data_IF_927427305806
#
_entry.id   IF_927427305806
#
_cell.length_a   1.000
_cell.length_b   1.000
_cell.length_c   1.000
_cell.angle_alpha   90.00
_cell.angle_beta   90.00
_cell.angle_gamma   90.00
#
_symmetry.space_group_name_H-M   'P 1'
#
loop_
_entity.id
_entity.type
_entity.pdbx_description
1 polymer ?
#
# COMPACT_ATOMS: atom_id res chain seq x y z
N UNK A 1 -37.18 -21.36 18.99
CA UNK A 1 -35.79 -21.78 18.99
C UNK A 1 -35.14 -20.53 18.13
N UNK A 2 -34.22 -19.89 18.78
CA UNK A 2 -33.01 -19.21 18.00
C UNK A 2 -32.16 -19.76 16.68
N UNK A 3 -32.44 -19.65 15.58
CA UNK A 3 -31.71 -20.36 14.50
C UNK A 3 -30.31 -19.67 14.82
N UNK A 4 -29.34 -20.14 14.78
CA UNK A 4 -28.04 -19.57 15.17
C UNK A 4 -27.50 -19.51 13.16
N UNK A 5 -27.49 -18.33 12.97
CA UNK A 5 -26.79 -18.01 11.61
C UNK A 5 -25.13 -17.66 11.77
N UNK A 6 -24.69 -18.83 11.46
CA UNK A 6 -23.57 -18.91 11.42
C UNK A 6 -23.01 -18.26 10.02
N UNK A 7 -22.78 -16.72 10.03
CA UNK A 7 -22.52 -16.59 8.81
C UNK A 7 -21.05 -16.19 8.71
N UNK A 8 -19.96 -16.69 8.03
CA UNK A 8 -18.96 -16.44 7.56
C UNK A 8 -18.78 -16.44 5.98
N UNK A 9 -18.72 -14.40 6.04
CA UNK A 9 -18.28 -14.22 4.72
C UNK A 9 -17.48 -13.16 5.02
N UNK A 10 -16.23 -13.30 4.44
CA UNK A 10 -15.20 -12.38 4.53
C UNK A 10 -14.50 -11.79 3.16
N UNK A 11 -14.15 -10.20 3.10
CA UNK A 11 -14.64 -9.20 2.24
C UNK A 11 -13.12 -9.06 1.06
N UNK A 12 -13.41 -9.27 -0.32
CA UNK A 12 -12.05 -10.29 -0.93
C UNK A 12 -11.07 -8.81 -1.91
N UNK A 13 -10.10 -8.67 -1.69
CA UNK A 13 -9.29 -7.72 -3.17
C UNK A 13 -8.65 -8.75 -4.04
N UNK A 14 -9.06 -8.26 -5.06
CA UNK A 14 -8.48 -8.52 -7.24
C UNK A 14 -7.25 -8.12 -7.20
N UNK A 15 -6.40 -8.65 -7.95
CA UNK A 15 -4.89 -8.05 -8.38
C UNK A 15 -4.89 -8.72 -9.46
N UNK A 16 -4.75 -8.02 -10.61
CA UNK A 16 -4.23 -7.60 -11.33
C UNK A 16 -3.06 -7.01 -12.06
N UNK A 17 -1.24 -6.52 -11.98
CA UNK A 17 -0.73 -5.65 -12.00
C UNK A 17 0.11 -5.68 -11.10
N UNK A 18 1.06 -5.08 -11.20
CA UNK A 18 2.46 -4.65 -10.44
C UNK A 18 1.93 -3.16 -9.74
N UNK A 19 2.30 -2.98 -8.40
CA UNK A 19 2.18 -1.91 -7.37
C UNK A 19 3.69 -1.64 -7.73
N UNK A 20 3.60 0.05 -8.06
CA UNK A 20 4.56 0.86 -8.17
C UNK A 20 4.43 1.81 -7.40
N UNK A 21 5.03 2.01 -6.62
CA UNK A 21 5.18 3.28 -6.01
C UNK A 21 6.68 4.20 -4.83
N UNK A 22 6.86 4.83 -5.40
CA UNK A 22 7.83 6.03 -4.74
C UNK A 22 8.34 6.60 -5.80
N UNK A 23 9.08 7.79 -6.07
CA UNK A 23 9.97 8.63 -6.71
C UNK A 23 11.22 8.23 -6.16
N UNK A 24 12.37 8.65 -7.00
CA UNK A 24 13.57 7.61 -6.91
C UNK A 24 14.24 7.08 -5.71
N UNK A 25 13.59 7.59 -4.71
CA UNK A 25 14.46 7.49 -3.87
C UNK A 25 13.85 6.35 -2.23
N UNK A 26 12.67 6.48 -2.42
CA UNK A 26 11.96 5.34 -1.76
C UNK A 26 10.74 4.59 -2.54
N UNK A 27 10.35 2.93 -2.05
CA UNK A 27 9.66 2.21 -2.91
C UNK A 27 8.53 1.09 -1.53
N UNK A 28 7.89 0.96 -2.02
CA UNK A 28 6.62 -0.07 -1.45
C UNK A 28 5.85 -0.35 -2.72
N UNK A 29 5.99 -1.80 -2.84
CA UNK A 29 5.14 -2.45 -3.92
C UNK A 29 5.09 -3.83 -3.58
N UNK A 30 3.87 -4.65 -4.30
CA UNK A 30 4.09 -5.93 -4.71
C UNK A 30 2.71 -6.54 -5.46
N UNK A 31 3.14 -7.72 -5.29
CA UNK A 31 1.75 -8.80 -6.67
C UNK A 31 1.69 -9.79 -5.90
N UNK A 32 0.86 -10.87 -6.55
CA UNK A 32 0.47 -11.51 -6.32
C UNK A 32 1.58 -12.90 -5.85
N UNK A 33 2.19 -12.72 -7.03
CA UNK A 33 3.98 -13.23 -6.61
C UNK A 33 5.19 -12.47 -5.51
N UNK A 34 5.09 -11.32 -5.78
CA UNK A 34 6.54 -10.88 -5.31
C UNK A 34 6.00 -9.42 -4.10
N UNK A 35 6.95 -8.81 -3.44
CA UNK A 35 7.19 -7.96 -2.58
C UNK A 35 7.96 -7.05 -2.89
N UNK A 36 8.14 -5.78 -3.22
CA UNK A 36 9.44 -5.00 -3.69
C UNK A 36 9.11 -3.88 -2.47
N UNK A 37 10.67 -3.33 -1.92
CA UNK A 37 10.98 -2.02 -1.14
C UNK A 37 11.86 -1.71 -1.59
N UNK A 38 12.61 0.03 -2.00
CA UNK A 38 13.68 0.40 -1.87
C UNK A 38 13.70 1.66 -1.01
N UNK A 39 14.73 2.34 -0.51
CA UNK A 39 15.36 3.17 0.16
C UNK A 39 16.50 3.55 -0.21
N UNK A 40 16.84 4.29 -1.82
CA UNK A 40 17.60 5.21 -2.26
C UNK A 40 18.64 5.83 -0.81
N UNK A 41 20.35 5.15 -1.28
CA UNK A 41 21.42 4.53 -2.07
C UNK A 41 20.86 2.88 -1.49
N UNK A 42 20.13 3.29 -0.44
CA UNK A 42 20.37 1.75 0.29
C UNK A 42 19.96 0.53 -0.22
N UNK A 43 20.86 -0.29 0.08
CA UNK A 43 20.72 -1.22 -1.19
C UNK A 43 21.16 -1.24 -2.54
N UNK A 44 21.52 -0.35 -3.02
CA UNK A 44 21.91 0.23 -4.16
C UNK A 44 21.01 -0.08 -5.88
N UNK A 45 19.82 -1.10 -5.35
CA UNK A 45 18.61 -1.01 -6.06
C UNK A 45 17.17 -1.84 -5.46
N UNK A 46 15.93 -2.05 -6.18
CA UNK A 46 15.13 -2.47 -5.38
C UNK A 46 14.96 -3.90 -4.99
N UNK A 47 14.85 -3.83 -3.72
CA UNK A 47 14.76 -5.00 -3.08
C UNK A 47 13.26 -6.05 -2.86
N UNK A 48 13.46 -6.79 -3.75
CA UNK A 48 12.64 -7.85 -3.99
C UNK A 48 12.59 -9.28 -3.71
N UNK A 49 11.17 -9.72 -3.02
CA UNK A 49 10.95 -10.91 -2.36
C UNK A 49 9.70 -11.72 -3.67
N UNK A 50 10.21 -12.94 -4.01
CA UNK A 50 9.55 -13.26 -5.33
C UNK A 50 9.35 -14.69 -4.75
N UNK A 51 8.47 -15.74 -5.30
CA UNK A 51 7.96 -16.96 -5.13
C UNK A 51 6.62 -16.80 -4.23
N UNK A 52 6.01 -15.75 -3.77
CA UNK A 52 5.06 -15.47 -2.82
C UNK A 52 3.78 -16.09 -3.28
N UNK A 53 2.91 -16.62 -2.35
CA UNK A 53 1.69 -17.08 -2.81
C UNK A 53 0.48 -16.26 -1.97
N UNK A 54 0.63 -15.17 -2.39
CA UNK A 54 -0.60 -13.75 -1.75
C UNK A 54 -1.51 -14.23 -2.42
N UNK A 55 -2.57 -14.99 -1.55
CA UNK A 55 -3.83 -14.62 -2.26
C UNK A 55 -4.78 -13.99 -3.17
N UNK A 56 -5.37 -14.25 -4.15
CA UNK A 56 -5.91 -12.88 -4.59
C UNK A 56 -7.30 -12.97 -3.63
N UNK A 57 -7.63 -11.62 -3.64
CA UNK A 57 -8.53 -11.29 -2.58
C UNK A 57 -8.28 -11.66 -1.24
N UNK A 58 -7.75 -11.32 -0.59
CA UNK A 58 -7.89 -11.41 0.93
C UNK A 58 -6.96 -10.32 1.21
N UNK A 59 -7.48 -9.53 1.98
CA UNK A 59 -6.21 -8.63 2.95
C UNK A 59 -4.88 -8.81 3.37
N UNK A 60 -3.64 -8.21 2.80
CA UNK A 60 -2.82 -8.90 2.93
C UNK A 60 -1.65 -6.96 3.81
N UNK A 61 -1.56 -7.99 5.05
CA UNK A 61 -0.84 -6.56 5.73
C UNK A 61 0.83 -6.77 5.29
N UNK A 62 1.63 -5.93 4.34
CA UNK A 62 2.86 -5.69 3.44
C UNK A 62 3.82 -3.98 4.78
N UNK A 63 4.86 -4.92 5.30
CA UNK A 63 5.88 -3.94 5.45
C UNK A 63 7.15 -4.32 4.92
N UNK A 64 7.74 -2.79 4.72
CA UNK A 64 9.47 -2.49 4.43
C UNK A 64 9.58 -2.11 5.28
N UNK A 65 11.16 -2.24 6.00
CA UNK A 65 11.52 -2.52 7.34
C UNK A 65 12.77 -1.47 6.88
N UNK A 66 13.23 -0.77 7.25
CA UNK A 66 14.83 -0.34 6.77
C UNK A 66 15.38 0.28 7.82
N UNK A 67 16.65 -0.45 8.43
CA UNK A 67 17.15 -0.45 9.75
C UNK A 67 18.69 -0.19 9.34
N UNK A 68 19.33 0.49 10.00
CA UNK A 68 20.84 0.98 9.66
C UNK A 68 21.50 0.19 8.96
N UNK A 69 21.65 -1.05 8.61
CA UNK A 69 22.27 -1.41 7.37
C UNK A 69 21.62 -2.89 7.10
N UNK A 70 20.53 -3.03 7.54
CA UNK A 70 19.43 -3.93 6.92
C UNK A 70 17.97 -3.42 6.67
N UNK A 71 17.56 -4.43 5.23
CA UNK A 71 16.40 -4.03 4.60
C UNK A 71 15.70 -5.27 5.13
N UNK A 72 14.48 -5.47 5.73
CA UNK A 72 13.84 -6.55 6.00
C UNK A 72 11.86 -6.48 5.53
N UNK A 73 11.38 -7.50 4.52
CA UNK A 73 10.44 -7.38 4.30
C UNK A 73 9.16 -8.11 4.62
N UNK A 74 8.14 -7.87 4.84
CA UNK A 74 7.10 -8.87 5.74
C UNK A 74 5.85 -8.63 5.27
N UNK A 75 5.67 -10.03 5.69
CA UNK A 75 3.68 -10.02 5.00
C UNK A 75 3.12 -10.65 5.39
N UNK A 76 2.01 -10.29 5.84
CA UNK A 76 1.49 -10.50 6.99
C UNK A 76 1.67 -11.34 8.08
N UNK A 77 2.65 -10.40 8.67
CA UNK A 77 3.09 -10.75 10.28
C UNK A 77 4.81 -11.40 9.97
N UNK A 78 5.01 -12.05 9.04
CA UNK A 78 6.18 -13.04 8.80
C UNK A 78 7.37 -12.08 8.23
N UNK A 79 8.38 -12.31 8.40
CA UNK A 79 9.98 -11.97 7.72
C UNK A 79 9.84 -12.85 6.82
N UNK A 80 9.66 -12.52 5.01
CA UNK A 80 9.47 -12.95 4.08
C UNK A 80 10.88 -12.73 3.63
N UNK A 81 11.70 -11.60 3.89
CA UNK A 81 13.05 -12.09 3.23
C UNK A 81 13.93 -10.21 4.29
N UNK A 82 14.71 -10.88 3.99
CA UNK A 82 16.10 -9.37 4.38
C UNK A 82 17.26 -9.33 3.66
N UNK A 83 17.90 -8.48 3.43
CA UNK A 83 19.19 -8.09 3.01
C UNK A 83 20.22 -6.89 4.11
N UNK A 84 21.41 -7.39 3.91
CA UNK A 84 21.84 -6.44 4.25
C UNK A 84 22.55 -5.54 3.21
N UNK A 85 22.84 -3.79 3.50
CA UNK A 85 23.05 -3.09 2.60
C UNK A 85 24.12 -2.20 3.12
N UNK A 86 24.98 -1.79 2.19
CA UNK A 86 26.63 -1.28 2.46
C UNK A 86 26.20 0.03 2.92
N UNK A 87 25.09 0.79 3.03
CA UNK A 87 24.96 2.03 3.52
C UNK A 87 24.05 2.22 4.83
N UNK A 88 24.63 2.73 5.75
CA UNK A 88 23.43 3.66 6.48
C UNK A 88 22.27 5.22 5.91
N UNK A 89 22.99 5.32 5.21
CA UNK A 89 22.38 6.75 4.20
C UNK A 89 21.11 6.67 4.25
N UNK A 90 19.68 7.61 4.27
CA UNK A 90 18.70 7.45 3.15
C UNK A 90 18.79 8.68 2.62
N UNK A 91 18.88 9.01 0.96
CA UNK A 91 18.26 9.96 0.64
C UNK A 91 16.76 10.59 0.33
N UNK A 92 16.75 11.95 0.00
CA UNK A 92 15.31 12.57 0.16
C UNK A 92 15.01 13.33 -1.04
N UNK A 93 15.10 12.67 -2.33
CA UNK A 93 14.22 13.70 -3.16
C UNK A 93 13.38 14.44 -3.17
N UNK A 94 13.74 15.90 -4.03
CA UNK A 94 12.51 16.86 -4.16
C UNK A 94 11.12 16.39 -4.58
N UNK A 95 10.86 15.22 -5.30
CA UNK A 95 9.48 15.06 -5.86
C UNK A 95 8.38 13.97 -4.75
N UNK A 96 7.48 14.42 -5.31
CA UNK A 96 6.09 14.22 -4.66
C UNK A 96 5.99 12.53 -4.70
N UNK A 97 5.96 11.73 -3.72
CA UNK A 97 5.55 10.53 -3.48
C UNK A 97 3.92 10.17 -4.35
N UNK A 98 3.67 9.23 -4.92
CA UNK A 98 2.31 8.77 -5.62
C UNK A 98 1.70 7.52 -4.85
N UNK A 99 0.50 7.33 -5.35
CA UNK A 99 0.18 5.54 -4.59
C UNK A 99 -0.54 5.24 -5.93
N UNK A 100 -0.90 3.98 -6.00
CA UNK A 100 -1.52 3.09 -6.85
C UNK A 100 -0.62 3.50 -8.68
N UNK A 101 0.18 3.93 -8.67
CA UNK A 101 1.25 4.08 -9.99
C UNK A 101 1.76 5.48 -10.17
N UNK A 102 2.92 5.40 -10.91
CA UNK A 102 3.78 6.64 -10.48
C UNK A 102 4.04 6.70 -12.60
N UNK A 103 5.19 7.65 -12.99
CA UNK A 103 5.77 8.05 -13.88
C UNK A 103 6.28 6.85 -14.59
N UNK A 104 6.59 5.79 -14.23
CA UNK A 104 7.31 5.05 -14.80
C UNK A 104 6.87 2.87 -14.83
N UNK A 105 5.72 2.97 -14.22
CA UNK A 105 4.94 1.95 -14.03
C UNK A 105 3.59 1.60 -14.70
N UNK A 106 3.14 0.27 -14.60
CA UNK A 106 1.63 0.06 -14.78
C UNK A 106 1.07 0.48 -13.55
N UNK A 107 -0.09 1.19 -13.96
CA UNK A 107 -1.07 1.12 -12.79
C UNK A 107 -1.25 0.34 -11.92
N UNK A 108 -1.34 0.57 -10.79
CA UNK A 108 -2.47 -0.39 -9.45
C UNK A 108 -4.04 -0.81 -9.97
N UNK A 109 -4.14 -2.07 -9.73
CA UNK A 109 -5.57 -2.16 -9.97
C UNK A 109 -5.76 -3.32 -8.67
N UNK A 110 -5.93 -2.82 -7.75
CA UNK A 110 -6.82 -3.16 -6.14
C UNK A 110 -7.06 -2.35 -5.49
N UNK A 111 -6.92 -3.02 -3.89
CA UNK A 111 -7.77 -2.16 -2.70
C UNK A 111 -6.32 -1.62 -1.79
N UNK A 112 -6.41 -0.77 -1.52
CA UNK A 112 -5.26 -0.10 -0.35
C UNK A 112 -6.34 0.19 1.14
N UNK A 113 -6.41 -0.66 2.34
CA UNK A 113 -7.00 -0.02 3.17
C UNK A 113 -6.24 1.03 3.88
N UNK A 114 -4.85 1.07 4.08
CA UNK A 114 -4.53 2.00 4.99
C UNK A 114 -2.65 1.62 4.28
N UNK A 115 -2.08 3.19 4.88
CA UNK A 115 -0.64 3.36 4.56
C UNK A 115 -0.46 4.15 5.33
N UNK A 116 0.90 3.97 6.10
CA UNK A 116 1.80 4.36 7.52
C UNK A 116 3.44 4.37 6.75
N UNK A 117 3.40 5.62 7.45
CA UNK A 117 4.78 5.95 6.83
C UNK A 117 5.44 6.27 8.21
N UNK A 118 6.64 6.05 8.47
CA UNK A 118 7.41 6.05 10.05
C UNK A 118 8.73 6.35 10.13
N UNK A 119 9.42 6.90 11.05
CA UNK A 119 10.64 7.18 11.19
C UNK A 119 11.14 6.48 12.37
N UNK A 120 10.68 5.00 13.33
CA UNK A 120 11.01 4.63 13.73
C UNK A 120 10.73 3.25 13.48
N UNK A 121 11.59 1.86 13.99
CA UNK A 121 11.43 0.36 13.32
C UNK A 121 10.09 -0.37 14.07
N UNK A 122 9.02 -0.26 13.17
CA UNK A 122 7.94 -0.73 13.91
C UNK A 122 8.00 -2.11 13.97
N UNK A 123 8.34 -3.00 13.45
CA UNK A 123 8.69 -4.58 13.04
C UNK A 123 10.14 -5.02 13.18
N UNK A 124 10.34 -6.07 13.67
CA UNK A 124 11.56 -6.50 14.35
C UNK A 124 11.37 -7.90 14.54
N UNK A 125 12.40 -8.98 14.13
CA UNK A 125 12.33 -10.38 14.66
C UNK A 125 11.65 -11.37 12.92
N UNK A 126 11.64 -12.36 13.49
CA UNK A 126 10.70 -13.15 12.57
C UNK A 126 9.57 -13.10 12.26
N UNK A 127 8.72 -12.33 13.55
CA UNK A 127 6.77 -12.50 13.10
C UNK A 127 6.59 -11.31 14.37
N UNK A 128 5.68 -10.55 13.68
CA UNK A 128 4.42 -10.31 14.49
C UNK A 128 3.15 -9.97 14.20
N UNK A 129 2.48 -9.32 15.39
CA UNK A 129 0.86 -9.42 14.88
C UNK A 129 0.61 -7.83 13.83
N UNK A 130 0.14 -8.06 13.05
CA UNK A 130 -0.49 -7.22 12.24
C UNK A 130 -1.42 -6.34 13.23
N UNK A 131 -1.70 -4.94 12.73
CA UNK A 131 -2.84 -4.17 13.39
C UNK A 131 -4.28 -4.69 12.40
N UNK A 132 -5.24 -4.62 12.84
CA UNK A 132 -6.51 -4.53 12.61
C UNK A 132 -7.54 -3.63 12.17
N UNK A 133 -7.72 -3.08 11.07
CA UNK A 133 -8.34 -2.18 10.82
C UNK A 133 -8.22 -0.95 10.76
N UNK A 134 -8.42 0.41 11.06
CA UNK A 134 -7.87 1.45 11.57
C UNK A 134 -6.49 1.79 11.93
N UNK A 135 -5.75 2.48 11.15
CA UNK A 135 -4.53 2.30 12.12
C UNK A 135 -4.58 3.52 12.82
N UNK A 136 -3.90 4.05 14.13
CA UNK A 136 -3.42 5.11 14.63
C UNK A 136 -2.13 5.68 14.74
N UNK A 137 -2.22 6.72 14.78
CA UNK A 137 -1.08 7.88 14.19
C UNK A 137 -0.19 7.60 15.84
N UNK A 138 0.92 7.36 16.05
CA UNK A 138 1.61 8.20 17.22
C UNK A 138 3.11 8.99 16.68
N UNK A 139 3.92 9.24 17.78
CA UNK A 139 4.53 10.51 17.75
C UNK A 139 5.81 10.18 16.58
N UNK A 140 5.98 8.48 16.09
CA UNK A 140 6.86 7.95 15.05
C UNK A 140 6.27 8.34 13.97
N UNK A 141 5.02 8.81 13.63
CA UNK A 141 3.94 8.31 12.32
C UNK A 141 4.54 9.72 11.52
N UNK A 142 4.60 9.73 10.24
CA UNK A 142 5.20 10.63 9.48
C UNK A 142 4.04 10.81 8.79
N UNK A 143 3.37 9.88 8.14
CA UNK A 143 1.92 9.88 7.05
C UNK A 143 1.02 8.78 7.76
N UNK A 144 0.17 9.04 7.85
CA UNK A 144 -0.97 7.82 7.84
C UNK A 144 -2.49 8.48 6.96
N UNK A 145 -2.98 7.23 5.96
CA UNK A 145 -3.64 7.35 5.35
C UNK A 145 -4.60 6.26 6.04
N UNK A 146 -5.85 6.14 6.42
CA UNK A 146 -6.99 4.66 6.42
C UNK A 146 -8.11 5.10 5.72
N UNK A 147 -7.70 5.84 4.77
CA UNK A 147 -8.54 5.76 3.36
C UNK A 147 -10.46 5.83 3.26
N UNK A 148 -10.58 6.33 4.65
CA UNK A 148 -12.00 6.14 5.14
C UNK A 148 -12.69 7.49 4.73
N UNK A 149 -12.68 8.31 3.22
CA UNK A 149 -13.25 9.44 2.70
C UNK A 149 -14.63 8.78 2.22
N UNK A 150 -15.38 10.24 1.91
CA UNK A 150 -16.76 9.46 1.44
C UNK A 150 -16.39 9.01 -0.31
N UNK A 151 -17.37 8.17 -1.02
CA UNK A 151 -17.24 8.30 -2.53
C UNK A 151 -17.17 9.62 -3.20
N UNK A 152 -16.56 9.53 -4.00
CA UNK A 152 -15.99 10.85 -4.77
C UNK A 152 -15.52 11.99 -3.71
N UNK A 153 -14.37 11.81 -3.16
CA UNK A 153 -13.74 12.61 -2.21
C UNK A 153 -12.61 12.80 -3.29
N UNK A 154 -11.89 13.93 -3.63
CA UNK A 154 -10.50 14.40 -4.14
C UNK A 154 -9.51 14.61 -3.38
N UNK A 155 -9.75 14.32 -1.86
CA UNK A 155 -8.78 14.47 -1.00
C UNK A 155 -8.30 13.15 0.04
N UNK A 156 -7.67 12.82 0.32
CA UNK A 156 -7.24 11.90 1.49
C UNK A 156 -6.62 12.49 2.61
N UNK A 157 -7.57 12.34 3.96
CA UNK A 157 -6.67 13.07 5.22
C UNK A 157 -5.45 12.47 5.71
N UNK A 158 -4.79 13.01 6.11
CA UNK A 158 -3.45 12.65 6.93
C UNK A 158 -3.59 12.51 8.09
N UNK A 159 -4.04 11.48 8.83
CA UNK A 159 -4.15 11.00 10.03
C UNK A 159 -3.08 11.26 11.32
N UNK A 160 -1.60 11.62 10.55
CA UNK A 160 -0.98 11.72 11.11
C UNK A 160 -0.47 12.86 12.84
N UNK A 161 -1.57 13.91 11.71
CA UNK A 161 -1.56 15.34 12.48
C UNK A 161 -0.18 16.19 11.70
N UNK A 162 0.70 15.38 10.20
CA UNK A 162 1.48 16.14 10.19
C UNK A 162 1.02 17.04 8.73
N UNK A 163 -0.14 17.40 8.29
CA UNK A 163 -0.58 18.11 7.00
C UNK A 163 -0.40 17.61 5.64
N UNK A 164 0.26 16.64 5.59
CA UNK A 164 0.51 15.86 4.42
C UNK A 164 -1.00 15.45 3.07
N UNK A 165 -2.02 16.48 3.38
CA UNK A 165 -3.28 15.86 2.53
C UNK A 165 -2.42 15.17 1.16
N UNK A 166 -3.00 13.88 0.97
CA UNK A 166 -3.13 13.59 -0.19
C UNK A 166 -4.41 14.12 -1.54
N UNK A 167 -4.01 13.97 -2.72
CA UNK A 167 -4.69 14.29 -3.91
C UNK A 167 -4.71 13.18 -4.51
N UNK A 168 -6.30 12.60 -4.79
CA UNK A 168 -6.70 11.54 -5.68
C UNK A 168 -7.21 12.31 -6.87
N UNK A 169 -6.87 10.97 -7.72
CA UNK A 169 -7.07 11.10 -9.09
C UNK A 169 -6.57 12.27 -10.08
N UNK A 170 -5.26 12.82 -9.39
CA UNK A 170 -4.51 13.77 -10.45
C UNK A 170 -3.44 12.53 -10.06
N UNK A 171 -3.31 12.47 -11.53
CA UNK A 171 -1.78 11.49 -11.94
C UNK A 171 -0.68 12.43 -12.55
N UNK A 172 0.45 11.77 -12.13
CA UNK A 172 1.73 11.99 -13.17
C UNK A 172 1.84 11.68 -14.61
N UNK A 173 0.42 10.60 -14.92
CA UNK A 173 0.57 9.99 -16.04
C UNK A 173 -1.00 10.51 -16.46
N UNK A 174 -1.23 10.60 -17.53
CA UNK A 174 -2.51 10.97 -18.38
C UNK A 174 -3.34 9.41 -18.52
N UNK A 175 -4.67 10.01 -18.11
CA UNK A 175 -5.70 9.16 -17.64
C UNK A 175 -5.26 8.58 -16.50
N UNK A 176 -4.92 8.84 -15.54
CA UNK A 176 -5.59 8.59 -13.98
C UNK A 176 -6.84 8.92 -13.27
N UNK A 177 -7.56 7.96 -13.51
CA UNK A 177 -8.60 8.56 -12.43
C UNK A 177 -8.89 8.00 -11.04
N UNK A 178 -9.55 9.14 -10.65
CA UNK A 178 -9.86 9.04 -9.04
C UNK A 178 -10.27 7.76 -8.40
N UNK A 179 -9.39 6.79 -7.64
CA UNK A 179 -9.83 6.11 -6.95
C UNK A 179 -11.36 5.67 -6.35
N UNK A 180 -12.41 4.56 -6.07
CA UNK A 180 -13.13 4.49 -5.60
C UNK A 180 -13.29 4.37 -4.20
N UNK A 181 -13.92 4.96 -3.13
CA UNK A 181 -14.24 4.50 -1.94
C UNK A 181 -15.04 3.72 -1.62
N UNK A 182 -15.06 2.46 -1.05
CA UNK A 182 -15.99 1.45 -0.82
C UNK A 182 -16.42 1.77 0.50
N UNK A 183 -17.36 2.36 0.84
CA UNK A 183 -18.04 2.02 2.42
C UNK A 183 -19.35 0.87 1.96
N UNK A 184 -18.73 -0.74 2.61
CA UNK A 184 -19.53 -1.40 3.11
C UNK A 184 -20.45 -1.56 4.33
N UNK A 185 -21.99 -1.37 4.49
CA UNK A 185 -22.28 -1.18 5.48
C UNK A 185 -22.54 -2.25 6.42
N UNK A 186 -21.76 -3.40 6.25
CA UNK A 186 -21.49 -3.74 7.46
C UNK A 186 -20.15 -4.20 8.08
N UNK A 187 -19.07 -3.59 7.51
CA UNK A 187 -18.03 -3.38 8.40
C UNK A 187 -17.38 -1.97 8.85
N UNK A 188 -17.07 -1.61 9.93
CA UNK A 188 -16.28 -0.72 10.67
C UNK A 188 -15.09 -0.23 10.06
N UNK A 189 -15.18 0.10 8.72
CA UNK A 189 -13.71 0.66 7.87
C UNK A 189 -14.13 0.92 6.50
N UNK A 190 -13.53 1.80 5.79
CA UNK A 190 -13.64 1.58 4.11
C UNK A 190 -12.27 1.37 3.53
N UNK A 191 -12.77 1.43 1.76
CA UNK A 191 -11.56 0.94 1.42
C UNK A 191 -11.56 1.68 0.26
N UNK A 192 -10.33 1.86 -0.45
CA UNK A 192 -9.80 2.89 -1.36
C UNK A 192 -8.87 1.87 -2.75
N UNK A 193 -10.14 2.24 -3.66
CA UNK A 193 -9.73 0.75 -4.93
C UNK A 193 -9.49 1.69 -6.38
N UNK A 194 -8.21 1.45 -6.56
CA UNK A 194 -7.89 2.17 -7.92
C UNK A 194 -8.17 1.12 -9.42
N UNK A 195 -8.77 1.80 -10.22
CA UNK A 195 -9.39 1.11 -11.24
C UNK A 195 -8.50 1.69 -12.61
N UNK A 196 -8.10 1.44 -13.21
CA UNK A 196 -7.60 1.45 -14.80
C UNK A 196 -9.07 1.63 -15.78
N UNK A 197 -9.27 2.80 -15.93
CA UNK A 197 -10.43 2.78 -16.71
C UNK A 197 -9.86 2.22 -18.15
N UNK A 198 -10.80 1.10 -18.39
CA UNK A 198 -10.50 0.73 -19.88
C UNK A 198 -11.99 1.66 -20.40
N UNK A 199 -11.04 2.10 -21.19
CA UNK A 199 -12.07 3.26 -22.22
C UNK A 199 -12.76 1.65 -23.12
N UNK A 200 -14.02 2.03 -23.35
CA UNK A 200 -14.91 0.82 -23.49
C UNK A 200 -14.48 0.33 -25.18
N UNK A 201 -14.57 -1.27 -25.00
CA UNK A 201 -14.54 -1.69 -26.12
C UNK A 201 -15.39 -1.22 -27.26
N UNK A 202 -14.85 -1.15 -28.36
CA UNK A 202 -15.47 -0.55 -29.35
C UNK A 202 -16.52 -1.55 -29.61
N UNK A 203 -17.88 -0.92 -29.62
CA UNK A 203 -19.09 -1.60 -30.77
C UNK A 203 -19.46 -0.59 -31.23
N UNK A 204 -19.48 -0.74 -32.67
CA UNK A 204 -19.90 -0.07 -33.73
C UNK A 204 -18.71 0.53 -34.96
N UNK A 205 -18.78 -0.10 -36.19
CA UNK A 205 -19.67 -1.35 -36.43
C UNK A 205 -19.29 -2.27 -37.79
#
# INVERSE_FOLDING_TARGET
>A
MRNVKLGRYYNKVRFPGTVHTFYPYRLLGGGTNFVAGYNAPRGGSTFSVTGLALSLYQPHHIAFVSERYEERIYVDGRLVGSRATGTSIVDHGSNKGCLGGGTFGTGWVGYIDSLRLSDTIRYAGREFIPPLGDMTADGSTLLLYNFNELPGSLTTADSSGNGRTGTLGMGYVSGATSPEFLHWNAFRGSVCTVQRTALPFGQAT
#
